data_IF_324877286589
#
_entry.id   IF_324877286589
#
_cell.length_a   1.000
_cell.length_b   1.000
_cell.length_c   1.000
_cell.angle_alpha   90.00
_cell.angle_beta   90.00
_cell.angle_gamma   90.00
#
_symmetry.space_group_name_H-M   'P 1'
#
loop_
_entity.id
_entity.type
_entity.pdbx_description
1 polymer ?
#
# COMPACT_ATOMS: atom_id res chain seq x y z
N UNK A 1 9.60 10.63 -19.10
CA UNK A 1 9.63 9.59 -18.13
C UNK A 1 8.88 9.78 -17.11
N UNK A 2 7.84 8.76 -16.95
CA UNK A 2 6.87 8.81 -15.80
C UNK A 2 7.30 8.37 -14.96
N UNK A 3 6.80 8.58 -13.36
CA UNK A 3 7.11 8.32 -12.08
C UNK A 3 5.72 7.63 -11.56
N UNK A 4 5.82 6.23 -11.22
CA UNK A 4 4.84 5.85 -10.46
C UNK A 4 5.13 5.68 -8.81
N UNK A 5 4.21 6.34 -8.30
CA UNK A 5 4.29 6.24 -6.74
C UNK A 5 3.91 5.22 -6.13
N UNK A 6 4.83 4.14 -5.45
CA UNK A 6 4.10 3.01 -5.30
C UNK A 6 4.29 3.36 -3.34
N UNK A 7 2.80 2.94 -2.63
CA UNK A 7 2.99 2.57 -1.44
C UNK A 7 3.24 1.29 -0.78
N UNK A 8 4.50 1.22 -0.30
CA UNK A 8 5.11 -0.04 0.11
C UNK A 8 5.07 -0.37 1.87
N UNK A 9 4.47 -1.45 1.88
CA UNK A 9 4.73 -1.84 3.55
C UNK A 9 5.37 -2.57 3.97
N UNK A 10 6.47 -2.42 4.85
CA UNK A 10 7.53 -3.31 4.79
C UNK A 10 7.52 -4.67 5.62
N UNK A 11 5.67 -4.49 6.81
CA UNK A 11 5.16 -5.87 7.33
C UNK A 11 4.11 -6.39 6.61
N UNK A 12 4.19 -6.13 5.38
CA UNK A 12 3.12 -6.52 4.29
C UNK A 12 3.52 -7.50 3.36
N UNK A 13 3.50 -8.54 3.48
CA UNK A 13 3.67 -9.87 2.51
C UNK A 13 3.39 -9.48 1.03
N UNK A 14 1.90 -9.21 1.02
CA UNK A 14 1.26 -8.47 -0.37
C UNK A 14 2.11 -7.64 -1.19
N UNK A 15 3.06 -6.30 -0.38
CA UNK A 15 3.27 -5.33 -0.83
C UNK A 15 4.69 -5.59 -1.21
N UNK A 16 5.42 -7.16 -0.51
CA UNK A 16 6.67 -7.76 -1.40
C UNK A 16 6.34 -8.33 -2.64
N UNK A 17 5.47 -8.85 -2.26
CA UNK A 17 4.87 -9.46 -4.03
C UNK A 17 4.51 -8.68 -5.29
N UNK A 18 3.80 -7.47 -4.95
CA UNK A 18 3.47 -6.76 -5.60
C UNK A 18 4.32 -6.13 -6.06
N UNK A 19 5.80 -5.25 -5.72
CA UNK A 19 6.71 -4.50 -5.74
C UNK A 19 7.65 -5.36 -6.89
N UNK A 20 7.54 -6.61 -6.55
CA UNK A 20 8.41 -7.81 -7.73
C UNK A 20 7.56 -7.15 -9.09
N UNK A 21 6.60 -7.58 -8.78
CA UNK A 21 6.19 -7.70 -10.58
C UNK A 21 5.84 -6.47 -10.76
N UNK A 22 5.48 -5.28 -10.10
CA UNK A 22 5.17 -3.76 -10.62
C UNK A 22 6.86 -3.18 -11.52
N UNK A 23 7.82 -3.80 -10.83
CA UNK A 23 9.24 -3.45 -11.30
C UNK A 23 9.44 -3.98 -12.55
N UNK A 24 8.67 -5.51 -12.85
CA UNK A 24 8.76 -6.55 -14.50
C UNK A 24 7.54 -5.38 -15.45
N UNK A 25 6.65 -5.02 -14.67
CA UNK A 25 5.68 -3.92 -15.79
C UNK A 25 6.51 -2.43 -15.78
N UNK A 26 7.23 -2.06 -15.22
CA UNK A 26 7.72 -0.58 -15.35
C UNK A 26 8.37 -0.64 -15.96
N UNK A 27 9.56 -1.68 -16.17
CA UNK A 27 10.80 -1.62 -17.26
C UNK A 27 10.16 -1.92 -18.76
N UNK A 28 8.88 -2.92 -18.55
CA UNK A 28 8.12 -3.16 -20.02
C UNK A 28 7.35 -1.60 -20.69
N UNK A 29 7.22 -0.76 -19.86
CA UNK A 29 6.31 0.59 -19.92
C UNK A 29 7.88 2.00 -20.16
N UNK A 30 8.84 1.48 -19.89
CA UNK A 30 10.12 2.41 -19.53
C UNK A 30 9.34 3.85 -18.91
N UNK A 31 8.60 3.30 -17.54
CA UNK A 31 8.21 3.77 -16.31
C UNK A 31 9.62 3.78 -15.17
N UNK A 32 9.48 4.63 -14.51
CA UNK A 32 10.14 4.37 -12.96
C UNK A 32 9.02 4.10 -11.27
N UNK A 33 9.43 3.63 -11.12
CA UNK A 33 8.99 3.75 -9.82
C UNK A 33 9.53 4.46 -8.92
N UNK A 34 8.75 5.30 -7.74
CA UNK A 34 9.41 5.57 -6.56
C UNK A 34 8.20 4.84 -4.99
N UNK A 35 9.13 4.43 -4.95
CA UNK A 35 8.93 3.45 -3.50
C UNK A 35 8.32 4.42 -2.27
N UNK A 36 7.20 4.87 -2.28
CA UNK A 36 6.67 5.33 -0.45
C UNK A 36 6.41 4.06 0.58
N UNK A 37 7.41 4.22 1.29
CA UNK A 37 7.49 3.38 2.52
C UNK A 37 6.49 3.88 3.82
N UNK A 38 5.48 3.20 3.87
CA UNK A 38 4.37 3.48 4.99
C UNK A 38 4.28 2.74 6.27
N UNK A 39 3.81 2.71 7.60
CA UNK A 39 3.67 2.44 8.28
C UNK A 39 2.65 1.75 8.56
N UNK A 40 2.46 0.26 8.76
CA UNK A 40 0.85 -0.53 8.29
C UNK A 40 -0.24 -0.22 8.80
N UNK A 41 0.64 0.16 10.22
CA UNK A 41 -0.38 0.39 11.42
C UNK A 41 -1.24 1.86 11.41
N UNK A 42 -0.53 2.54 11.12
CA UNK A 42 -0.90 3.99 10.73
C UNK A 42 -1.96 4.03 9.14
N UNK A 43 -2.06 2.99 8.46
CA UNK A 43 -2.77 3.17 7.65
C UNK A 43 -4.52 3.66 7.84
N UNK A 44 -4.67 2.99 8.65
CA UNK A 44 -6.32 3.64 8.88
C UNK A 44 -6.36 5.18 9.31
N UNK A 45 -5.11 5.63 9.51
CA UNK A 45 -4.76 7.37 10.14
C UNK A 45 -4.56 8.33 9.12
N UNK A 46 -4.09 7.60 7.76
CA UNK A 46 -4.13 7.90 6.83
C UNK A 46 -5.38 9.07 5.97
N UNK A 47 -5.21 10.23 5.78
CA UNK A 47 -6.22 11.17 4.70
C UNK A 47 -7.18 9.96 4.03
N UNK A 48 -8.52 10.21 4.11
CA UNK A 48 -9.53 9.61 3.09
C UNK A 48 -8.92 9.47 1.83
N UNK A 49 -8.51 10.75 1.07
CA UNK A 49 -7.69 10.62 -0.34
C UNK A 49 -6.75 9.42 -0.21
N UNK A 50 -6.16 8.65 0.60
CA UNK A 50 -5.38 7.68 0.59
C UNK A 50 -5.85 6.86 -0.61
N UNK A 51 -5.46 6.05 -1.57
CA UNK A 51 -5.30 5.15 -2.73
C UNK A 51 -5.84 3.96 -2.13
N UNK A 52 -6.07 3.54 -0.77
CA UNK A 52 -6.75 2.53 -0.06
C UNK A 52 -8.36 2.59 -0.49
N UNK A 53 -9.12 1.11 -0.64
CA UNK A 53 -10.53 1.49 -0.50
C UNK A 53 -10.69 1.13 1.39
N UNK A 54 -11.53 1.82 1.75
CA UNK A 54 -11.77 1.89 3.30
C UNK A 54 -12.06 0.39 3.38
N UNK A 55 -10.79 -0.16 4.95
CA UNK A 55 -11.33 -1.31 5.11
C UNK A 55 -12.68 -1.58 5.42
N UNK A 56 -13.12 -3.31 4.70
CA UNK A 56 -14.61 -3.48 4.77
C UNK A 56 -14.67 -4.36 6.64
N UNK A 57 -14.02 -4.02 7.58
CA UNK A 57 -13.46 -5.17 8.20
C UNK A 57 -14.61 -4.19 9.79
N UNK A 58 -15.47 -4.88 9.59
CA UNK A 58 -16.50 -3.96 11.01
C UNK A 58 -15.81 -3.86 12.64
N UNK A 59 -15.74 -2.98 12.70
CA UNK A 59 -15.19 -2.68 14.14
C UNK A 59 -15.34 -3.53 14.96
N UNK A 60 -14.80 -4.83 15.97
CA UNK A 60 -15.58 -5.94 16.44
C UNK A 60 -15.14 -4.94 17.75
N UNK A 61 -16.35 -4.18 18.23
CA UNK A 61 -16.24 -4.04 19.63
C UNK A 61 -16.30 -5.07 20.31
N UNK A 62 -15.09 -5.08 20.72
CA UNK A 62 -15.05 -6.18 22.43
C UNK A 62 -15.29 -5.63 23.17
N UNK A 63 -16.78 -5.25 23.77
CA UNK A 63 -16.82 -5.57 25.23
C UNK A 63 -16.43 -6.00 26.28
N UNK A 64 -15.79 -5.76 27.13
CA UNK A 64 -14.89 -6.53 28.27
C UNK A 64 -16.08 -6.01 29.13
N UNK A 65 -16.75 -7.34 29.42
CA UNK A 65 -17.67 -7.08 31.15
C UNK A 65 -17.07 -7.74 32.09
#
# INVERSE_FOLDING_TARGET
METLEYYYALASPWSFIGNSKLIEIAAAHNLTIDPIIIDYDKCSELPKHFPFPPTPYPEKKVSID
#
